data_IF_845893433663
#
_entry.id   IF_845893433663
#
_cell.length_a   1.000
_cell.length_b   1.000
_cell.length_c   1.000
_cell.angle_alpha   90.00
_cell.angle_beta   90.00
_cell.angle_gamma   90.00
#
_symmetry.space_group_name_H-M   'P 1'
#
loop_
_entity.id
_entity.type
_entity.pdbx_description
1 polymer ?
#
# COMPACT_ATOMS: atom_id res chain seq x y z
N UNK A 1 -11.82 -12.38 -8.64
CA UNK A 1 -10.94 -12.14 -9.78
C UNK A 1 -10.82 -10.58 -9.68
N UNK A 2 -10.28 -10.04 -8.33
CA UNK A 2 -10.27 -8.73 -8.22
C UNK A 2 -8.55 -7.99 -7.38
N UNK A 3 -7.80 -9.22 -7.45
CA UNK A 3 -6.70 -9.32 -7.25
C UNK A 3 -5.64 -8.90 -8.14
N UNK A 4 -4.93 -7.31 -8.13
CA UNK A 4 -3.84 -7.51 -9.01
C UNK A 4 -2.86 -7.50 -8.61
N UNK A 5 -1.63 -7.68 -9.45
CA UNK A 5 0.08 -8.18 -9.53
C UNK A 5 0.72 -7.27 -10.49
N UNK A 6 1.21 -6.47 -9.85
CA UNK A 6 2.05 -5.40 -10.17
C UNK A 6 3.60 -5.08 -9.63
N UNK A 7 4.46 -4.85 -10.92
CA UNK A 7 5.49 -4.73 -10.55
C UNK A 7 5.86 -3.14 -10.55
N UNK A 8 6.29 -2.53 -9.74
CA UNK A 8 6.78 -0.99 -9.57
C UNK A 8 8.44 -0.49 -8.92
N UNK A 9 8.94 0.27 -9.16
CA UNK A 9 9.62 0.69 -9.00
C UNK A 9 9.71 2.28 -8.79
N UNK A 10 9.53 2.59 -7.72
CA UNK A 10 9.40 3.94 -6.90
C UNK A 10 10.73 4.67 -6.91
N UNK A 11 11.06 6.09 -7.65
CA UNK A 11 12.28 6.42 -7.44
C UNK A 11 12.64 7.10 -5.98
N UNK A 12 11.55 6.95 -4.94
CA UNK A 12 11.75 7.94 -3.42
C UNK A 12 10.72 6.46 -2.41
N UNK A 13 11.81 5.19 -2.95
CA UNK A 13 11.73 4.12 -2.24
C UNK A 13 10.99 3.90 -1.17
N UNK A 14 9.91 4.19 -1.81
CA UNK A 14 8.28 4.22 -1.20
C UNK A 14 7.12 4.50 -2.18
N UNK A 15 5.86 3.56 -2.09
CA UNK A 15 4.54 4.32 -2.17
C UNK A 15 3.60 4.81 -1.23
N UNK A 16 2.55 4.58 -2.00
CA UNK A 16 1.06 5.23 -0.79
C UNK A 16 -0.24 4.45 -1.08
N UNK A 17 -0.54 4.05 -0.26
CA UNK A 17 -1.99 3.26 -0.17
C UNK A 17 -2.91 4.76 0.15
N UNK A 18 -3.91 5.53 -0.54
CA UNK A 18 -5.36 6.45 -0.32
C UNK A 18 -6.68 6.31 -0.42
N UNK A 19 -7.42 6.46 0.33
CA UNK A 19 -8.75 6.63 -0.25
C UNK A 19 -9.57 7.82 -1.39
N UNK A 20 -8.38 8.79 -1.53
CA UNK A 20 -7.96 9.87 -2.22
C UNK A 20 -7.09 10.66 -2.62
N UNK A 21 -7.29 11.34 -3.13
CA UNK A 21 -5.87 12.28 -3.98
C UNK A 21 -5.26 13.21 -2.89
N UNK A 22 -4.45 13.95 -3.13
CA UNK A 22 -4.28 15.05 -2.20
C UNK A 22 -4.25 15.25 -0.80
N UNK A 23 -3.46 13.94 -0.07
CA UNK A 23 -3.53 13.52 1.11
C UNK A 23 -2.22 13.88 2.28
N UNK A 24 -2.26 14.31 3.32
CA UNK A 24 -0.99 14.14 4.24
C UNK A 24 -0.17 13.07 4.31
N UNK A 25 0.82 12.85 3.82
CA UNK A 25 2.03 11.51 3.62
C UNK A 25 1.94 11.54 5.22
N UNK A 26 2.47 10.32 5.63
CA UNK A 26 2.97 9.98 6.92
C UNK A 26 4.37 10.07 6.70
N UNK A 27 4.86 11.11 7.53
CA UNK A 27 6.62 10.48 7.43
C UNK A 27 7.07 11.07 8.55
N UNK A 28 8.09 9.70 9.27
CA UNK A 28 8.43 9.44 10.56
C UNK A 28 10.28 9.88 10.14
N UNK A 29 10.90 10.26 10.94
CA UNK A 29 12.78 10.13 10.65
C UNK A 29 13.44 8.78 10.90
N UNK A 30 12.91 7.61 10.90
CA UNK A 30 13.51 6.38 10.95
C UNK A 30 12.84 5.86 9.56
N UNK A 31 11.94 5.88 9.08
CA UNK A 31 11.63 5.61 7.71
C UNK A 31 11.44 3.87 7.62
N UNK A 32 11.23 3.17 8.46
CA UNK A 32 11.07 1.73 9.04
C UNK A 32 9.78 1.19 9.16
N UNK A 33 9.34 0.57 8.49
CA UNK A 33 7.65 -0.47 8.31
C UNK A 33 6.76 0.40 7.32
N UNK A 34 5.67 0.49 7.59
CA UNK A 34 4.36 0.66 7.21
C UNK A 34 4.59 2.05 7.83
N UNK A 35 4.24 3.09 7.53
CA UNK A 35 3.74 4.37 8.30
C UNK A 35 2.18 4.62 7.72
N UNK A 36 1.83 5.19 8.87
CA UNK A 36 0.05 5.63 8.87
C UNK A 36 -0.62 6.97 9.17
N UNK A 37 -1.43 7.63 8.88
CA UNK A 37 -2.51 8.53 9.12
C UNK A 37 -3.71 7.65 8.52
N UNK A 38 -4.95 8.11 9.26
CA UNK A 38 -6.48 7.67 8.61
C UNK A 38 -6.39 8.04 6.90
N UNK A 39 -5.69 8.74 6.47
CA UNK A 39 -5.99 9.03 5.20
C UNK A 39 -5.03 8.90 4.18
N UNK A 40 -3.56 8.43 4.54
CA UNK A 40 -3.00 7.71 3.86
C UNK A 40 -1.69 6.50 5.13
N UNK A 41 -1.20 5.51 3.75
CA UNK A 41 -0.30 4.78 4.34
C UNK A 41 0.92 5.02 3.53
N UNK A 42 1.89 4.86 3.95
CA UNK A 42 3.23 5.24 3.60
C UNK A 42 3.84 3.67 3.64
N UNK A 43 4.09 3.20 2.38
CA UNK A 43 4.69 1.78 1.92
C UNK A 43 6.40 1.71 1.34
N UNK A 44 7.39 1.18 2.58
CA UNK A 44 8.68 1.18 2.21
C UNK A 44 8.83 0.23 0.65
N UNK A 45 9.53 0.54 -0.53
CA UNK A 45 9.57 -0.51 -1.47
C UNK A 45 10.96 -0.55 -1.97
N UNK A 46 11.69 -1.26 -2.61
CA UNK A 46 13.02 -1.65 -2.75
C UNK A 46 13.60 -0.55 -3.74
N UNK A 47 14.37 0.15 -3.38
CA UNK A 47 15.00 0.98 -4.14
C UNK A 47 15.60 0.77 -5.83
N UNK A 48 14.91 1.62 -6.64
CA UNK A 48 14.94 1.50 -8.71
C UNK A 48 15.90 0.50 -9.03
N UNK A 49 16.95 1.16 -8.87
CA UNK A 49 18.36 0.31 -9.05
C UNK A 49 18.88 -1.01 -8.29
N UNK A 50 18.01 -1.48 -7.74
CA UNK A 50 18.32 -2.64 -7.16
C UNK A 50 17.38 -3.69 -7.64
N UNK A 51 16.13 -3.18 -7.87
CA UNK A 51 15.22 -3.89 -8.80
C UNK A 51 13.67 -3.34 -8.77
N UNK A 52 12.96 -4.39 -9.29
CA UNK A 52 11.02 -3.73 -8.83
C UNK A 52 10.34 -4.44 -7.27
N UNK A 53 9.98 -3.65 -6.88
CA UNK A 53 9.17 -4.18 -5.86
C UNK A 53 7.24 -5.33 -6.48
N UNK A 54 7.48 -5.84 -5.79
CA UNK A 54 6.18 -6.63 -6.35
C UNK A 54 5.40 -6.76 -5.50
N UNK A 55 3.95 -6.16 -6.07
CA UNK A 55 2.76 -5.55 -5.10
C UNK A 55 2.19 -6.95 -5.56
N UNK A 56 1.13 -7.21 -4.73
CA UNK A 56 -0.06 -7.81 -4.64
C UNK A 56 -1.20 -6.79 -3.89
N UNK A 57 -2.07 -6.61 -5.06
CA UNK A 57 -3.30 -5.68 -4.53
C UNK A 57 -5.04 -6.32 -4.30
N UNK A 58 -5.56 -6.32 -3.83
CA UNK A 58 -6.83 -7.09 -3.46
C UNK A 58 -7.66 -7.03 -2.57
N UNK A 59 -9.18 -8.14 -2.77
CA UNK A 59 -9.78 -7.72 -1.45
C UNK A 59 -9.36 -9.68 -0.56
N UNK A 60 -9.57 -8.99 1.00
CA UNK A 60 -8.79 -9.55 1.77
C UNK A 60 -9.30 -11.57 1.57
N UNK A 61 -10.21 -11.31 1.34
CA UNK A 61 -11.09 -12.94 0.89
C UNK A 61 -10.56 -13.48 -0.10
N UNK A 62 -9.56 -12.81 -1.17
CA UNK A 62 -9.02 -13.72 -2.34
C UNK A 62 -7.51 -13.88 -2.12
N UNK A 63 -7.10 -13.16 -0.49
CA UNK A 63 -5.52 -13.15 -0.25
C UNK A 63 -5.51 -14.35 0.93
N UNK A 64 -4.76 -15.00 0.37
CA UNK A 64 -4.32 -16.17 1.42
C UNK A 64 -2.81 -15.50 1.77
N UNK A 65 -2.56 -15.12 3.00
CA UNK A 65 -1.44 -15.14 3.75
C UNK A 65 -1.60 -15.82 5.48
N UNK A 66 -0.43 -16.51 5.96
CA UNK A 66 -0.72 -17.04 7.21
C UNK A 66 -0.20 -16.50 8.48
N UNK A 67 0.65 -15.44 7.79
CA UNK A 67 1.19 -14.87 9.46
C UNK A 67 0.14 -13.44 9.15
N UNK A 68 0.60 -13.00 10.66
CA UNK A 68 0.09 -11.91 10.72
C UNK A 68 0.57 -10.64 10.16
N UNK A 69 -0.38 -9.71 9.55
CA UNK A 69 0.06 -8.06 8.93
C UNK A 69 0.72 -7.91 9.83
N UNK A 70 1.98 -6.99 8.60
CA UNK A 70 2.60 -5.63 9.87
C UNK A 70 1.99 -4.42 9.81
N UNK A 71 1.22 -4.52 9.40
CA UNK A 71 0.12 -3.45 9.43
C UNK A 71 -0.95 -3.71 9.31
N UNK A 72 -2.45 -3.14 10.15
CA UNK A 72 -3.59 -3.45 10.53
C UNK A 72 -4.22 -1.73 10.37
N UNK A 73 -5.12 -1.53 10.09
CA UNK A 73 -5.73 -0.37 10.06
C UNK A 73 -6.90 -0.10 9.07
N UNK A 74 -7.05 1.43 9.63
CA UNK A 74 -8.51 1.54 9.36
C UNK A 74 -7.86 3.14 8.12
N UNK A 75 -8.38 2.80 6.98
CA UNK A 75 -7.93 3.57 5.90
C UNK A 75 -9.94 4.18 5.82
N UNK A 76 -9.63 6.05 5.29
CA UNK A 76 -10.62 6.72 5.19
C UNK A 76 -10.54 6.52 3.55
N UNK A 77 -11.42 5.94 3.12
CA UNK A 77 -12.08 5.94 1.78
C UNK A 77 -13.55 6.34 1.31
N UNK A 78 -13.31 7.72 1.32
CA UNK A 78 -14.63 8.82 1.11
C UNK A 78 -15.74 8.74 0.01
N UNK A 79 -14.36 8.27 -1.52
CA UNK A 79 -14.90 8.16 -2.60
C UNK A 79 -14.95 6.61 -3.01
N UNK A 80 -15.57 5.28 -2.12
CA UNK A 80 -15.06 4.19 -2.06
C UNK A 80 -14.48 3.51 -3.24
N UNK A 81 -13.08 3.77 -2.70
CA UNK A 81 -11.72 3.49 -3.55
C UNK A 81 -10.79 3.47 -2.87
N UNK A 82 -9.83 2.73 -2.95
CA UNK A 82 -8.31 2.47 -3.08
C UNK A 82 -7.42 2.93 -4.14
N UNK A 83 -6.53 3.77 -3.66
CA UNK A 83 -5.24 4.46 -4.67
C UNK A 83 -4.08 3.67 -4.35
N UNK A 84 -3.73 3.03 -5.20
CA UNK A 84 -1.91 2.85 -4.99
C UNK A 84 -1.09 3.84 -5.91
N UNK A 85 -0.60 4.85 -5.67
CA UNK A 85 0.73 6.05 -6.25
C UNK A 85 2.05 6.39 -5.41
N UNK A 86 2.97 6.81 -5.79
CA UNK A 86 4.31 7.64 -5.62
C UNK A 86 4.60 8.66 -6.17
N UNK A 87 5.18 9.27 -5.43
CA UNK A 87 5.60 11.56 -5.70
C UNK A 87 5.56 11.43 -7.38
N UNK A 88 5.64 11.21 -8.11
CA UNK A 88 5.91 10.64 -9.59
C UNK A 88 4.91 10.19 -10.40
N UNK A 89 4.49 8.84 -10.09
CA UNK A 89 3.62 8.17 -10.77
C UNK A 89 2.04 8.27 -9.94
N UNK A 90 1.17 8.88 -10.71
CA UNK A 90 -0.21 9.61 -10.30
C UNK A 90 -0.99 8.06 -9.67
N UNK A 91 -0.94 7.17 -10.24
CA UNK A 91 -1.33 5.86 -10.30
C UNK A 91 -0.74 4.58 -10.48
N UNK A 92 -0.30 3.91 -9.40
CA UNK A 92 0.00 2.11 -10.22
C UNK A 92 -1.44 1.82 -10.13
N UNK A 93 -2.72 1.83 -9.01
CA UNK A 93 -3.71 0.63 -9.37
C UNK A 93 -4.75 1.60 -8.40
N UNK A 94 -5.92 0.93 -8.76
CA UNK A 94 -7.20 1.39 -7.94
C UNK A 94 -8.05 0.45 -7.52
N UNK A 95 -8.87 -0.14 -6.94
CA UNK A 95 -9.88 -0.76 -6.40
C UNK A 95 -10.99 -0.36 -6.27
N UNK A 96 -12.19 -0.26 -6.42
CA UNK A 96 -13.67 -0.02 -5.40
C UNK A 96 -13.68 -0.85 -4.01
N UNK A 97 -14.34 -0.27 -3.06
CA UNK A 97 -14.42 -0.81 -1.46
C UNK A 97 -16.20 -0.40 -1.57
N UNK A 98 -16.55 -1.05 -0.36
CA UNK A 98 -17.71 -1.38 0.02
C UNK A 98 -17.75 -0.27 0.87
N UNK A 99 -16.91 0.50 1.36
CA UNK A 99 -17.59 1.34 2.23
C UNK A 99 -16.26 2.85 2.56
N UNK A 100 -16.91 3.39 2.87
CA UNK A 100 -16.50 5.13 3.50
C UNK A 100 -15.06 4.99 4.14
N UNK A 101 -14.88 3.58 5.12
CA UNK A 101 -13.61 2.95 5.87
C UNK A 101 -13.80 2.23 5.46
N UNK A 102 -12.51 1.64 5.05
CA UNK A 102 -11.51 0.15 4.82
C UNK A 102 -10.84 -0.44 5.57
N UNK A 103 -11.14 -1.26 5.74
CA UNK A 103 -9.52 -1.97 6.73
C UNK A 103 -8.81 -2.27 5.70
N UNK A 104 -7.32 -1.86 5.84
CA UNK A 104 -6.08 -2.04 5.50
C UNK A 104 -5.43 -3.11 6.13
N UNK A 105 -4.36 -4.28 5.51
CA UNK A 105 -3.51 -4.99 5.97
C UNK A 105 -2.52 -4.89 5.05
N UNK A 106 -1.38 -4.97 5.91
CA UNK A 106 -0.10 -4.90 5.01
C UNK A 106 1.15 -6.10 5.06
N UNK A 107 1.74 -6.59 4.26
CA UNK A 107 2.76 -7.72 4.66
C UNK A 107 3.99 -7.36 3.77
N UNK A 108 4.96 -6.63 4.34
CA UNK A 108 6.37 -7.00 3.92
C UNK A 108 7.49 -7.70 4.40
N UNK A 109 8.26 -7.79 3.29
CA UNK A 109 8.96 -8.96 3.38
C UNK A 109 10.21 -8.59 4.13
N UNK A 110 10.54 -6.91 4.07
CA UNK A 110 11.78 -6.52 4.86
C UNK A 110 11.55 -4.66 5.42
N UNK A 111 11.84 -4.43 6.35
CA UNK A 111 11.41 -3.48 7.12
C UNK A 111 11.66 -2.19 6.71
N UNK A 112 12.60 -1.97 4.99
CA UNK A 112 13.07 -0.58 4.76
C UNK A 112 12.64 -0.94 3.03
N UNK A 113 13.15 -2.00 2.69
CA UNK A 113 13.31 -2.26 1.01
C UNK A 113 12.57 -3.49 1.04
N UNK A 114 11.59 -3.51 1.30
CA UNK A 114 10.55 -5.04 0.46
C UNK A 114 10.61 -5.59 -0.81
N UNK A 115 10.57 -6.43 -1.35
CA UNK A 115 11.20 -7.01 -2.51
C UNK A 115 9.17 -7.46 -3.05
N UNK A 116 8.83 -7.84 -1.99
CA UNK A 116 7.32 -8.25 -2.16
C UNK A 116 6.25 -7.30 -0.93
N UNK A 117 5.47 -7.04 -1.37
CA UNK A 117 4.30 -6.16 -0.47
C UNK A 117 2.83 -6.69 -1.05
N UNK A 118 2.10 -7.20 -0.04
CA UNK A 118 0.79 -7.31 -0.29
C UNK A 118 0.00 -6.91 0.28
N UNK A 119 -1.16 -6.31 -0.51
CA UNK A 119 -2.01 -5.13 0.45
C UNK A 119 -3.62 -5.77 0.08
N UNK A 120 -4.17 -6.07 0.86
CA UNK A 120 -5.42 -6.39 1.71
C UNK A 120 -6.67 -5.42 1.91
N UNK A 121 -7.41 -5.41 1.20
CA UNK A 121 -8.62 -4.60 1.59
C UNK A 121 -9.60 -5.50 1.71
N UNK A 122 -10.73 -4.66 3.11
CA UNK A 122 -11.75 -5.61 3.76
C UNK A 122 -11.72 -5.96 4.81
#
# INVERSE_FOLDING_TARGET
MTVQHLSIAPEYVSFYVAGRRNVDIPTHMDRRGVLSSKDCILIPALYWNDGDTDVTFGPISEITEARNPDFDGILNTPNNEIILFDANNPQFAASRVPSAKTRIRVWIDHPSEPENVIIAWG
#
